data_IF_940257164645
#
_entry.id   IF_940257164645
#
_cell.length_a   1.000
_cell.length_b   1.000
_cell.length_c   1.000
_cell.angle_alpha   90.00
_cell.angle_beta   90.00
_cell.angle_gamma   90.00
#
_symmetry.space_group_name_H-M   'P 1'
#
loop_
_entity.id
_entity.type
_entity.pdbx_description
1 polymer ?
#
# COMPACT_ATOMS: atom_id res chain seq x y z
N UNK A 1 19.65 -17.38 -17.15
CA UNK A 1 18.52 -18.25 -16.92
C UNK A 1 17.81 -17.96 -18.25
N UNK A 2 17.07 -18.78 -18.60
CA UNK A 2 16.21 -18.58 -19.73
C UNK A 2 14.17 -18.17 -18.79
N UNK A 3 13.20 -17.02 -18.95
CA UNK A 3 12.17 -17.35 -18.48
C UNK A 3 11.39 -18.29 -17.51
N UNK A 4 11.02 -19.24 -18.80
CA UNK A 4 10.62 -20.35 -18.79
C UNK A 4 11.25 -21.55 -17.43
N UNK A 5 12.86 -21.71 -17.64
CA UNK A 5 13.93 -22.58 -16.83
C UNK A 5 13.25 -22.04 -15.04
N UNK A 6 13.83 -20.45 -15.26
CA UNK A 6 12.93 -19.95 -13.91
C UNK A 6 11.94 -20.38 -13.34
N UNK A 7 11.05 -19.76 -13.51
CA UNK A 7 9.63 -20.29 -13.20
C UNK A 7 9.78 -22.24 -13.05
N UNK A 8 9.59 -23.04 -13.68
CA UNK A 8 9.53 -24.24 -13.30
C UNK A 8 10.25 -24.57 -12.00
N UNK A 9 11.77 -23.84 -12.16
CA UNK A 9 11.95 -23.85 -10.95
C UNK A 9 11.73 -23.16 -9.89
N UNK A 10 11.32 -21.93 -10.05
CA UNK A 10 10.51 -21.43 -8.83
C UNK A 10 9.33 -22.11 -8.06
N UNK A 11 8.80 -22.74 -9.53
CA UNK A 11 6.99 -23.27 -8.61
C UNK A 11 7.43 -25.06 -8.15
N UNK A 12 8.87 -25.21 -8.32
CA UNK A 12 9.07 -26.45 -7.64
C UNK A 12 10.07 -26.62 -6.29
N UNK A 13 10.01 -25.29 -5.54
CA UNK A 13 10.57 -25.48 -4.86
C UNK A 13 11.99 -25.45 -4.72
N UNK A 14 12.60 -24.77 -6.11
CA UNK A 14 14.26 -25.20 -5.95
C UNK A 14 14.71 -24.01 -5.40
N UNK A 15 15.95 -24.19 -4.96
CA UNK A 15 16.75 -22.76 -4.48
C UNK A 15 17.33 -22.07 -5.75
N UNK A 16 16.34 -21.07 -6.33
CA UNK A 16 16.53 -20.16 -7.33
C UNK A 16 17.81 -18.91 -6.97
N UNK A 17 18.43 -18.68 -5.38
CA UNK A 17 18.85 -17.68 -5.18
C UNK A 17 19.60 -17.01 -5.96
N UNK A 18 20.57 -17.99 -6.10
CA UNK A 18 22.02 -17.78 -7.04
C UNK A 18 21.99 -17.40 -8.59
N UNK A 19 20.33 -17.37 -8.86
CA UNK A 19 19.97 -17.20 -10.52
C UNK A 19 19.47 -15.78 -9.95
N UNK A 20 18.82 -14.78 -9.45
CA UNK A 20 19.02 -13.70 -8.97
C UNK A 20 19.82 -12.66 -8.66
N UNK A 21 19.63 -11.45 -9.72
CA UNK A 21 20.74 -10.30 -8.93
C UNK A 21 19.68 -9.46 -8.39
N UNK A 22 20.50 -10.15 -7.18
CA UNK A 22 20.51 -9.13 -5.53
C UNK A 22 20.63 -7.95 -5.32
N UNK A 23 21.93 -7.48 -6.27
CA UNK A 23 22.50 -6.41 -6.12
C UNK A 23 21.22 -4.95 -7.09
N UNK A 24 20.25 -5.79 -7.64
CA UNK A 24 19.24 -4.86 -8.11
C UNK A 24 18.36 -5.22 -7.34
N UNK A 25 18.08 -5.89 -6.49
CA UNK A 25 16.56 -6.41 -5.52
C UNK A 25 15.95 -4.86 -4.70
N UNK A 26 15.53 -4.01 -5.29
CA UNK A 26 15.05 -3.45 -4.61
C UNK A 26 13.63 -3.40 -4.03
N UNK A 27 13.15 -2.63 -2.86
CA UNK A 27 11.44 -2.82 -2.52
C UNK A 27 10.68 -1.81 -3.18
N UNK A 28 10.08 -2.07 -3.94
CA UNK A 28 9.67 -1.25 -5.10
C UNK A 28 8.61 0.05 -4.51
N UNK A 29 8.36 -0.22 -3.58
CA UNK A 29 6.94 0.83 -2.85
C UNK A 29 7.79 1.10 -1.28
N UNK A 30 8.92 1.52 -1.14
CA UNK A 30 9.42 1.74 0.41
C UNK A 30 9.97 3.21 -0.22
N UNK A 31 10.37 3.63 -1.15
CA UNK A 31 10.50 5.06 -1.40
C UNK A 31 9.85 6.08 -1.46
N UNK A 32 10.05 6.92 -0.26
CA UNK A 32 9.17 8.30 -0.10
C UNK A 32 9.37 9.27 -1.39
N UNK A 33 7.56 9.56 -1.46
CA UNK A 33 7.23 10.31 -2.64
C UNK A 33 7.13 11.65 -1.98
N UNK A 34 7.53 12.93 -1.73
CA UNK A 34 7.53 14.14 -1.48
C UNK A 34 6.24 14.30 -2.21
N UNK A 35 4.70 15.01 -1.71
CA UNK A 35 3.27 15.77 -2.37
C UNK A 35 3.09 16.67 -1.34
N UNK A 36 2.62 17.87 -1.99
CA UNK A 36 2.64 19.43 -1.93
C UNK A 36 1.03 19.67 -1.82
N UNK A 37 0.77 19.55 -0.51
CA UNK A 37 -1.28 19.83 -0.59
C UNK A 37 -1.50 21.39 0.56
N UNK A 38 -2.11 21.95 0.08
CA UNK A 38 -2.75 23.00 0.51
C UNK A 38 -4.09 22.25 1.25
N UNK A 39 -3.59 23.01 2.69
CA UNK A 39 -5.22 22.82 3.61
C UNK A 39 -5.63 24.25 4.27
N UNK A 40 -7.15 24.90 4.37
CA UNK A 40 -7.44 25.46 5.18
C UNK A 40 -7.17 25.93 6.87
N UNK A 41 -6.65 26.81 6.80
CA UNK A 41 -6.31 27.28 8.51
C UNK A 41 -6.75 26.55 9.11
N UNK A 42 -8.00 26.33 9.22
CA UNK A 42 -8.98 25.84 10.18
C UNK A 42 -8.89 24.12 10.71
N UNK A 43 -8.34 23.31 9.18
CA UNK A 43 -8.19 22.14 9.86
C UNK A 43 -6.95 22.28 9.88
N UNK A 44 -5.58 23.14 9.04
CA UNK A 44 -4.02 22.90 10.11
C UNK A 44 -4.45 22.85 11.52
N UNK A 45 -5.11 24.22 11.85
CA UNK A 45 -5.27 24.18 13.48
C UNK A 45 -6.30 23.02 14.41
N UNK A 46 -6.97 22.17 13.71
CA UNK A 46 -7.13 21.35 14.25
C UNK A 46 -6.20 19.79 14.34
N UNK A 47 -5.46 19.65 12.94
CA UNK A 47 -4.63 18.81 13.18
C UNK A 47 -3.61 18.67 14.08
N UNK A 48 -2.86 20.40 14.41
CA UNK A 48 -1.95 20.22 15.71
C UNK A 48 -2.51 19.95 16.82
N UNK A 49 -3.80 20.81 17.09
CA UNK A 49 -3.81 20.38 18.53
C UNK A 49 -4.07 18.68 18.59
N UNK A 50 -4.70 18.09 17.65
CA UNK A 50 -4.40 16.43 17.95
C UNK A 50 -3.27 16.09 17.76
N UNK A 51 -2.03 16.74 16.79
CA UNK A 51 -0.36 16.89 17.14
C UNK A 51 0.07 16.62 18.73
N UNK A 52 -0.59 17.50 19.38
CA UNK A 52 -0.13 18.41 20.09
C UNK A 52 -0.21 17.18 21.31
N UNK A 53 -2.02 16.65 21.46
CA UNK A 53 -2.57 16.16 22.24
C UNK A 53 -1.81 14.66 22.31
N UNK A 54 -1.37 13.97 21.41
CA UNK A 54 -0.70 12.70 20.97
C UNK A 54 1.08 13.09 21.34
N UNK A 55 1.56 13.97 21.16
CA UNK A 55 3.02 14.23 21.38
C UNK A 55 4.03 13.96 20.21
N UNK A 56 2.88 14.48 18.93
CA UNK A 56 3.15 13.61 17.89
C UNK A 56 3.76 14.47 16.92
N UNK A 57 4.17 14.53 15.53
CA UNK A 57 4.34 15.85 14.20
C UNK A 57 2.62 15.72 13.62
N UNK A 58 2.71 16.71 13.18
CA UNK A 58 1.49 16.73 12.02
C UNK A 58 1.54 16.02 11.35
N UNK A 59 2.87 15.55 10.23
CA UNK A 59 2.80 14.86 9.80
C UNK A 59 2.46 13.10 9.60
N UNK A 60 2.72 12.81 10.72
CA UNK A 60 2.32 11.15 11.61
C UNK A 60 0.52 11.18 11.26
N UNK A 61 0.07 12.43 12.32
CA UNK A 61 -1.22 12.04 12.31
C UNK A 61 -2.09 12.25 10.93
N UNK A 62 -1.35 12.54 10.25
CA UNK A 62 -2.21 12.91 8.63
C UNK A 62 -1.84 11.71 7.98
N UNK A 63 -0.71 11.20 8.18
CA UNK A 63 -0.22 9.78 7.71
C UNK A 63 -1.01 8.29 8.33
N UNK A 64 -1.47 8.29 9.39
CA UNK A 64 -2.22 7.35 10.15
C UNK A 64 -3.54 7.88 9.33
N UNK A 65 -4.04 8.71 9.99
CA UNK A 65 -5.29 9.00 8.92
C UNK A 65 -5.89 8.74 7.81
N UNK A 66 -4.67 8.98 6.51
CA UNK A 66 -4.75 8.57 5.26
C UNK A 66 -4.75 7.29 5.01
N UNK A 67 -3.94 6.60 5.35
CA UNK A 67 -3.83 4.71 5.63
C UNK A 67 -4.76 4.47 6.05
N UNK A 68 -5.82 4.64 7.09
CA UNK A 68 -7.06 3.85 7.66
C UNK A 68 -8.29 4.62 6.75
N UNK A 69 -8.26 5.37 6.33
CA UNK A 69 -9.19 5.80 5.16
C UNK A 69 -9.12 5.19 4.18
N UNK A 70 -7.69 5.12 3.74
CA UNK A 70 -7.16 3.82 2.25
C UNK A 70 -7.46 2.59 2.29
N UNK A 71 -7.42 1.99 3.57
CA UNK A 71 -7.37 0.80 4.17
C UNK A 71 -9.21 0.09 4.35
N UNK A 72 -9.88 1.29 4.98
CA UNK A 72 -11.32 1.13 4.87
C UNK A 72 -11.81 1.17 3.70
N UNK A 73 -11.41 2.05 2.55
CA UNK A 73 -11.66 2.18 1.05
C UNK A 73 -11.67 0.75 0.48
N UNK A 74 -10.50 0.41 0.74
CA UNK A 74 -9.93 -0.60 0.05
C UNK A 74 -11.00 -1.88 0.18
N UNK A 75 -10.98 -2.47 1.52
CA UNK A 75 -12.49 -3.24 2.32
C UNK A 75 -13.13 -3.17 1.54
N UNK A 76 -14.08 -1.37 1.50
CA UNK A 76 -15.47 -1.61 1.10
C UNK A 76 -15.62 -2.12 -0.50
N UNK A 77 -14.25 -1.42 -1.03
CA UNK A 77 -14.41 -1.75 -2.68
C UNK A 77 -14.48 -3.17 -2.93
N UNK A 78 -13.47 -3.95 -2.56
CA UNK A 78 -13.49 -5.38 -2.29
C UNK A 78 -15.29 -6.13 -1.86
N UNK A 79 -15.17 -5.65 -1.28
CA UNK A 79 -17.28 -6.62 -0.91
C UNK A 79 -17.71 -6.00 -2.23
N UNK A 80 -17.70 -5.07 -2.91
CA UNK A 80 -18.70 -4.57 -3.78
C UNK A 80 -18.29 -5.14 -5.06
N UNK A 81 -16.59 -5.66 -5.48
CA UNK A 81 -16.45 -6.25 -6.71
C UNK A 81 -17.02 -8.02 -6.22
N UNK A 82 -16.81 -8.26 -5.37
CA UNK A 82 -17.44 -9.86 -4.87
C UNK A 82 -18.93 -10.19 -5.17
N UNK A 83 -19.62 -9.10 -4.86
CA UNK A 83 -20.97 -9.03 -5.44
C UNK A 83 -21.40 -8.91 -6.71
N UNK A 84 -20.98 -8.43 -7.40
CA UNK A 84 -20.88 -8.11 -8.88
C UNK A 84 -20.49 -9.74 -9.79
N UNK A 85 -19.62 -10.00 -9.21
CA UNK A 85 -18.99 -11.27 -9.98
C UNK A 85 -20.06 -12.51 -9.28
N UNK A 86 -20.26 -12.98 -8.13
CA UNK A 86 -21.50 -13.67 -7.70
C UNK A 86 -23.08 -13.73 -8.41
N UNK A 87 -23.26 -12.29 -8.83
CA UNK A 87 -24.57 -12.37 -9.80
C UNK A 87 -24.43 -12.41 -11.54
N UNK A 88 -22.80 -12.09 -11.34
CA UNK A 88 -22.70 -12.74 -13.15
C UNK A 88 -22.62 -14.38 -13.55
N UNK A 89 -22.48 -15.04 -12.42
CA UNK A 89 -21.76 -16.19 -12.17
C UNK A 89 -23.34 -17.38 -12.06
N UNK A 90 -24.50 -16.81 -11.82
CA UNK A 90 -25.78 -16.96 -11.48
C UNK A 90 -27.19 -16.91 -13.23
N UNK A 91 -26.32 -16.38 -14.05
CA UNK A 91 -26.86 -16.50 -14.95
C UNK A 91 -26.60 -17.49 -16.44
#
# INVERSE_FOLDING_TARGET
MKANTFEEQFDAGINITGSLDLSRAKRVLLAPRRVNVDFPAWMVDSLDREANKLGVTRQSVIKVWLAERLEASSANNGAHRARTDSAARRS
#
